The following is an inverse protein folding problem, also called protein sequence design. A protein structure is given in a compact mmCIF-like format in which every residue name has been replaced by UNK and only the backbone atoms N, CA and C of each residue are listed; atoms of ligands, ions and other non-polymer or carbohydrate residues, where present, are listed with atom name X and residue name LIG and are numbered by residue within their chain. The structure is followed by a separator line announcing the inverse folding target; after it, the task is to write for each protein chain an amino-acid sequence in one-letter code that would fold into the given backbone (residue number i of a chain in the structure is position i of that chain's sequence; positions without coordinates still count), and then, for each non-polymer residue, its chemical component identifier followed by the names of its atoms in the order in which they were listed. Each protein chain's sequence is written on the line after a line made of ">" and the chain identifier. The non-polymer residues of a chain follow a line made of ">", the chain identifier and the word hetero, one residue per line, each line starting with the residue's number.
data_IF_926097569017
#
_entry.id   IF_926097569017
#
_cell.length_a   1.000
_cell.length_b   1.000
_cell.length_c   1.000
_cell.angle_alpha   90.00
_cell.angle_beta   90.00
_cell.angle_gamma   90.00
#
_symmetry.space_group_name_H-M   'P 1'
#
loop_
_entity.id
_entity.type
_entity.pdbx_description
1 polymer ?
#
# COMPACT_ATOMS: atom_id res chain seq x y z
N UNK A 1 10.73 -2.88 2.17
CA UNK A 1 9.99 -3.23 4.31
C UNK A 1 9.68 -4.68 4.00
N UNK A 2 9.66 -5.28 5.77
CA UNK A 2 9.26 -6.81 5.80
C UNK A 2 7.89 -6.57 6.17
N UNK A 3 7.26 -7.80 6.47
CA UNK A 3 6.16 -7.84 6.61
C UNK A 3 5.69 -7.18 8.14
N UNK A 4 6.78 -7.38 9.51
CA UNK A 4 6.84 -7.24 11.17
C UNK A 4 6.79 -5.58 10.41
N UNK A 5 7.57 -4.81 10.04
CA UNK A 5 7.92 -3.29 9.91
C UNK A 5 6.31 -2.96 9.10
N UNK A 6 5.44 -3.42 7.58
CA UNK A 6 4.40 -3.13 7.34
C UNK A 6 3.59 -3.38 8.51
N UNK A 7 3.11 -4.03 9.28
CA UNK A 7 2.34 -4.88 10.63
C UNK A 7 2.25 -3.33 11.19
N UNK A 8 3.44 -3.09 12.11
CA UNK A 8 3.74 -2.62 13.19
C UNK A 8 3.40 -0.97 12.76
N UNK A 9 4.45 -0.66 12.30
CA UNK A 9 4.36 1.04 11.54
C UNK A 9 3.22 1.29 10.12
N UNK A 10 2.67 0.71 9.67
CA UNK A 10 1.65 0.76 8.94
C UNK A 10 0.30 0.19 8.96
N UNK A 11 -0.08 -1.21 9.59
CA UNK A 11 -1.44 -1.46 9.70
C UNK A 11 -1.75 -1.46 10.67
N UNK A 12 -0.87 -1.10 12.04
CA UNK A 12 -1.30 -1.15 12.94
C UNK A 12 -1.64 0.31 13.53
N UNK A 13 -0.79 1.22 13.00
CA UNK A 13 -0.98 2.50 13.33
C UNK A 13 -1.54 3.49 12.57
N UNK A 14 -1.91 3.08 10.69
CA UNK A 14 -2.83 3.87 10.16
C UNK A 14 -4.13 3.50 10.04
N UNK A 15 -4.25 2.06 9.48
CA UNK A 15 -5.24 1.35 8.96
C UNK A 15 -6.37 0.72 10.39
N UNK A 16 -5.73 0.33 11.59
CA UNK A 16 -6.68 -0.08 12.64
C UNK A 16 -7.49 1.24 12.96
N UNK A 17 -6.77 2.46 13.51
CA UNK A 17 -7.30 3.54 13.93
C UNK A 17 -8.67 4.26 12.78
N UNK A 18 -7.84 4.23 11.54
CA UNK A 18 -8.47 4.74 10.43
C UNK A 18 -10.50 3.91 10.58
N UNK A 19 -10.51 2.61 10.66
CA UNK A 19 -11.65 1.72 10.62
C UNK A 19 -12.54 1.94 11.41
N UNK A 20 -11.85 2.97 12.81
CA UNK A 20 -12.52 2.81 13.95
C UNK A 20 -13.20 4.24 13.93
N UNK A 21 -12.86 4.86 12.66
CA UNK A 21 -13.77 6.85 12.25
C UNK A 21 -14.47 6.01 10.97
N UNK A 22 -14.26 5.44 10.61
CA UNK A 22 -15.18 4.73 8.88
C UNK A 22 -15.28 3.49 9.40
N UNK A 23 -16.47 2.84 9.76
CA UNK A 23 -17.12 1.68 9.62
C UNK A 23 -17.57 0.71 8.10
N UNK A 24 -17.82 1.72 7.32
CA UNK A 24 -17.88 0.80 6.12
C UNK A 24 -16.83 1.36 5.27
N UNK A 25 -15.97 0.58 5.46
CA UNK A 25 -14.27 0.77 4.21
C UNK A 25 -13.49 -0.61 4.25
N UNK A 26 -13.08 -0.50 2.67
CA UNK A 26 -12.69 -2.05 2.27
C UNK A 26 -10.90 -1.69 2.25
N UNK A 27 -10.09 -2.35 2.77
CA UNK A 27 -8.58 -1.75 2.49
C UNK A 27 -8.29 -2.82 1.53
N UNK A 28 -7.80 -2.02 0.54
CA UNK A 28 -6.59 -2.47 -0.82
C UNK A 28 -5.40 -2.18 -0.58
N UNK A 29 -4.52 -3.10 -0.68
CA UNK A 29 -2.89 -3.26 -0.62
C UNK A 29 -2.57 -4.22 -1.89
N UNK A 30 -1.52 -4.18 -2.70
CA UNK A 30 -0.74 -5.07 -3.55
C UNK A 30 -0.08 -5.79 -2.48
N UNK A 31 0.11 -7.43 -3.25
CA UNK A 31 0.43 -8.56 -2.67
C UNK A 31 2.12 -8.69 -2.88
N UNK A 32 2.98 -7.29 -2.95
CA UNK A 32 4.64 -7.86 -2.17
C UNK A 32 4.83 -8.61 -1.18
N UNK A 33 5.39 -9.01 -1.24
CA UNK A 33 5.80 -9.92 -0.68
C UNK A 33 5.66 -10.09 1.44
N UNK A 34 6.09 -8.54 1.46
CA UNK A 34 5.60 -8.04 2.76
C UNK A 34 4.12 -7.83 3.10
N UNK A 35 3.14 -7.77 2.16
CA UNK A 35 1.93 -7.44 2.48
C UNK A 35 0.94 -8.86 1.95
N UNK A 36 1.85 -9.58 0.99
CA UNK A 36 1.16 -10.82 1.11
C UNK A 36 1.98 -12.44 2.16
N UNK A 37 2.63 -11.30 3.18
CA UNK A 37 3.23 -12.50 3.95
C UNK A 37 1.75 -13.32 5.13
N UNK A 38 2.23 -14.77 5.34
CA UNK A 38 1.10 -15.23 6.24
C UNK A 38 0.55 -14.24 7.33
N UNK A 39 1.84 -13.47 8.24
CA UNK A 39 1.08 -13.29 9.53
C UNK A 39 0.65 -12.07 9.08
N UNK A 40 0.37 -10.92 7.91
CA UNK A 40 0.12 -9.71 7.64
C UNK A 40 -1.32 -10.00 7.21
N UNK A 41 -1.33 -10.85 6.49
CA UNK A 41 -3.17 -11.94 5.96
C UNK A 41 -3.82 -12.32 7.37
N UNK A 42 -3.15 -12.99 8.19
CA UNK A 42 -3.85 -13.31 9.74
C UNK A 42 -3.77 -12.00 10.35
N UNK A 43 -3.02 -10.74 10.29
CA UNK A 43 -3.39 -9.61 10.32
C UNK A 43 -4.30 -9.17 10.75
N UNK A 44 -4.59 -8.74 9.37
CA UNK A 44 -5.66 -8.11 8.44
C UNK A 44 -6.98 -8.84 8.84
N UNK A 45 -7.32 -10.52 8.70
CA UNK A 45 -8.39 -11.16 9.12
C UNK A 45 -8.77 -10.78 10.33
N UNK A 46 -7.81 -10.21 11.17
CA UNK A 46 -8.13 -10.45 13.42
C UNK A 46 -8.31 -9.30 13.36
N UNK A 47 -7.87 -7.68 12.82
CA UNK A 47 -7.85 -6.50 13.55
C UNK A 47 -8.57 -5.79 12.17
N UNK A 48 -8.14 -6.23 10.96
CA UNK A 48 -9.05 -5.06 10.08
C UNK A 48 -10.35 -5.72 9.57
N UNK A 49 -10.05 -7.22 8.93
CA UNK A 49 -11.91 -7.80 8.67
C UNK A 49 -12.24 -7.34 6.86
N UNK A 50 -12.23 -5.64 6.70
CA UNK A 50 -13.14 -5.71 5.71
C UNK A 50 -11.54 -5.29 4.60
N UNK A 51 -10.94 -6.26 4.00
CA UNK A 51 -9.73 -5.95 2.79
C UNK A 51 -10.24 -6.93 1.69
N UNK A 52 -9.36 -6.41 0.38
CA UNK A 52 -9.32 -7.30 -0.74
C UNK A 52 -8.66 -8.01 -0.32
N UNK A 53 -8.88 -9.44 -0.53
CA UNK A 53 -7.83 -10.78 -0.42
C UNK A 53 -7.01 -11.00 -1.90
N UNK A 54 -6.58 -12.03 -1.62
CA UNK A 54 -5.63 -12.61 -2.76
C UNK A 54 -6.23 -13.11 -3.90
N UNK A 55 -7.48 -13.31 -3.54
CA UNK A 55 -8.31 -13.93 -4.77
C UNK A 55 -9.05 -12.63 -5.57
N UNK A 56 -9.12 -11.86 -4.72
CA UNK A 56 -9.94 -10.85 -4.90
C UNK A 56 -9.08 -9.63 -6.01
N UNK A 57 -8.05 -9.65 -5.65
CA UNK A 57 -6.94 -8.50 -6.12
C UNK A 57 -5.70 -9.12 -6.58
N UNK A 58 -6.24 -8.98 -8.61
CA UNK A 58 -4.88 -9.96 -9.30
C UNK A 58 -3.78 -9.91 -8.86
N UNK A 59 -2.57 -10.37 -9.03
CA UNK A 59 -1.37 -10.01 -8.73
C UNK A 59 -0.97 -9.23 -10.23
N UNK A 60 0.23 -8.49 -9.78
CA UNK A 60 0.50 -7.27 -11.36
C UNK A 60 0.12 -6.37 -11.81
N UNK A 61 -0.96 -5.83 -11.02
CA UNK A 61 -2.21 -5.27 -11.66
C UNK A 61 -1.99 -3.64 -11.02
N UNK A 62 -0.65 -3.13 -11.54
CA UNK A 62 -0.62 -1.10 -10.95
C UNK A 62 -1.96 -0.51 -11.66
N UNK A 63 -2.20 -1.08 -12.73
CA UNK A 63 -3.14 0.30 -13.68
C UNK A 63 -4.63 -0.49 -12.72
N UNK A 64 -4.69 -1.32 -12.33
CA UNK A 64 -6.16 -1.39 -11.14
C UNK A 64 -5.67 -0.90 -9.75
N UNK A 65 -4.57 -0.21 -9.49
CA UNK A 65 -4.57 0.38 -8.17
C UNK A 65 -4.42 2.02 -8.04
N UNK A 66 -5.15 2.63 -7.70
CA UNK A 66 -5.51 4.24 -7.82
C UNK A 66 -4.35 4.84 -7.62
N UNK A 67 -4.12 3.81 -6.44
CA UNK A 67 -2.43 5.04 -6.00
C UNK A 67 -1.04 4.67 -6.69
N UNK A 68 -1.45 3.65 -7.73
CA UNK A 68 0.08 3.72 -8.62
C UNK A 68 -0.43 3.98 -9.80
N UNK A 69 -2.12 3.94 -10.06
CA UNK A 69 -2.00 4.61 -11.76
C UNK A 69 -2.23 5.97 -12.04
N UNK A 70 -2.33 6.53 -10.61
CA UNK A 70 -2.46 7.97 -10.61
C UNK A 70 -1.62 8.82 -9.94
N UNK A 71 -1.89 8.39 -8.38
CA UNK A 71 -1.66 9.52 -7.18
C UNK A 71 -0.52 9.46 -7.02
N UNK A 72 0.59 8.43 -7.53
CA UNK A 72 1.86 7.77 -7.41
C UNK A 72 2.70 8.90 -8.91
N UNK A 73 2.15 8.89 -10.21
CA UNK A 73 2.12 9.76 -11.16
C UNK A 73 2.25 11.31 -10.83
N UNK A 74 1.06 11.62 -10.09
CA UNK A 74 1.02 13.06 -10.07
C UNK A 74 1.69 13.54 -9.27
N UNK A 75 2.24 12.84 -8.13
CA UNK A 75 3.50 13.53 -7.19
C UNK A 75 4.67 13.44 -7.88
N UNK A 76 4.86 12.43 -8.59
CA UNK A 76 6.56 12.04 -9.23
C UNK A 76 6.29 13.39 -10.43
N UNK A 77 5.22 13.97 -11.33
CA UNK A 77 5.06 15.48 -11.84
C UNK A 77 5.32 16.44 -10.77
N UNK A 78 4.90 16.37 -9.59
CA UNK A 78 4.97 17.95 -8.55
C UNK A 78 6.57 17.50 -8.10
N UNK A 79 7.45 16.58 -7.68
CA UNK A 79 8.41 16.17 -7.50
C UNK A 79 9.60 16.71 -8.67
N UNK A 80 9.19 16.21 -9.47
CA UNK A 80 10.26 16.69 -10.44
C UNK A 80 9.73 18.35 -11.21
N UNK A 81 8.88 18.65 -11.25
CA UNK A 81 8.58 20.43 -11.47
C UNK A 81 9.69 21.19 -10.13
N UNK A 82 9.16 20.80 -9.35
CA UNK A 82 10.58 21.07 -7.88
C UNK A 82 11.49 21.16 -8.14
N UNK A 83 12.54 21.69 -8.20
CA UNK A 83 13.98 21.83 -7.73
C UNK A 83 14.62 20.68 -6.92
N UNK A 84 14.62 19.80 -6.52
CA UNK A 84 14.62 19.13 -5.38
C UNK A 84 16.41 18.55 -6.14
N UNK A 85 17.05 18.96 -4.96
CA UNK A 85 18.33 18.92 -5.60
C UNK A 85 19.24 17.50 -5.25
N UNK A 86 18.02 16.38 -4.35
CA UNK A 86 18.43 14.76 -4.43
C UNK A 86 17.86 13.89 -4.64
N UNK A 87 16.84 13.39 -5.80
CA UNK A 87 16.22 12.87 -6.49
C UNK A 87 16.81 12.01 -6.90
N UNK A 88 17.16 11.19 -5.92
CA UNK A 88 18.23 9.56 -6.39
C UNK A 88 16.87 8.28 -6.86
N UNK A 89 16.31 8.53 -8.12
CA UNK A 89 15.29 7.81 -8.39
C UNK A 89 15.44 6.65 -8.56
N UNK A 90 14.40 5.53 -7.57
CA UNK A 90 14.57 4.10 -7.23
C UNK A 90 14.73 3.31 -8.33
N UNK A 91 15.31 2.10 -8.30
CA UNK A 91 15.45 1.45 -9.85
C UNK A 91 14.04 0.79 -10.12
N UNK A 92 13.19 0.77 -8.84
CA UNK A 92 11.81 0.37 -9.18
C UNK A 92 10.79 1.33 -10.14
N UNK A 93 11.60 2.47 -10.19
CA UNK A 93 10.84 3.53 -11.06
C UNK A 93 11.35 3.50 -12.44
N UNK A 94 12.17 2.88 -12.82
CA UNK A 94 12.97 3.01 -14.44
C UNK A 94 12.50 1.61 -15.07
N UNK A 95 11.27 1.75 -16.46
CA UNK A 95 10.51 1.23 -16.74
C UNK A 95 11.62 0.90 -18.21
#
# INVERSE_FOLDING_TARGET
>A
MNAKVNQEEILERAVVPWKQDHPNFTFQQDWTTSHGAKTTISFLETKVGSFLATDLWPANSPDLNPLDFSVCGFMEEQFRSRNVKNLSIPPSMRY
#
